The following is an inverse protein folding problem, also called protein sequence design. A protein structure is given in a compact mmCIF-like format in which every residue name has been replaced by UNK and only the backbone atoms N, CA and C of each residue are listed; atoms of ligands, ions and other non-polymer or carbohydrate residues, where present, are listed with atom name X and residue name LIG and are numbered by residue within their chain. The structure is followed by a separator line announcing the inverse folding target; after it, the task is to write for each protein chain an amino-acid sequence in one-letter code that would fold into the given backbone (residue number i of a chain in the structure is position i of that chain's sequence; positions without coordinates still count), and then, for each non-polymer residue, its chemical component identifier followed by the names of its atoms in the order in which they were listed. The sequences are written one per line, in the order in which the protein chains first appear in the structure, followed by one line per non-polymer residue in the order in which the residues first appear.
data_IF_387165624777
#
_entry.id   IF_387165624777
#
_cell.length_a   1.000
_cell.length_b   1.000
_cell.length_c   1.000
_cell.angle_alpha   90.00
_cell.angle_beta   90.00
_cell.angle_gamma   90.00
#
_symmetry.space_group_name_H-M   'P 1'
#
loop_
_entity.id
_entity.type
_entity.pdbx_description
1 polymer ?
#
# COMPACT_ATOMS: atom_id res chain seq x y z
N UNK A 1 -3.10 -31.67 -10.03
CA UNK A 1 -3.10 -30.54 -8.95
C UNK A 1 -1.71 -30.01 -9.62
N UNK A 2 -1.58 -28.71 -10.58
CA UNK A 2 -0.74 -28.10 -10.77
C UNK A 2 0.63 -28.14 -9.66
N UNK A 3 1.23 -28.83 -9.56
CA UNK A 3 2.70 -28.16 -8.74
C UNK A 3 2.65 -26.58 -8.15
N UNK A 4 2.21 -26.07 -7.25
CA UNK A 4 2.83 -25.12 -6.65
C UNK A 4 4.04 -25.19 -6.65
N UNK A 5 4.81 -24.38 -7.37
CA UNK A 5 6.31 -23.58 -7.15
C UNK A 5 6.71 -23.62 -5.96
N UNK A 6 7.13 -24.05 -5.39
CA UNK A 6 7.77 -23.44 -3.73
C UNK A 6 8.68 -22.68 -3.91
N UNK A 7 8.27 -21.13 -3.87
CA UNK A 7 9.60 -20.22 -4.17
C UNK A 7 10.53 -20.52 -3.01
N UNK A 8 11.47 -20.37 -3.25
CA UNK A 8 12.95 -20.28 -2.34
C UNK A 8 12.93 -19.16 -1.38
N UNK A 9 12.29 -17.94 -2.02
CA UNK A 9 11.87 -16.65 -1.13
C UNK A 9 10.40 -16.57 -0.52
N UNK A 10 9.87 -17.67 -1.02
CA UNK A 10 8.69 -17.58 0.32
C UNK A 10 8.33 -17.26 1.83
N UNK A 11 9.35 -17.79 2.56
CA UNK A 11 9.27 -17.54 3.69
C UNK A 11 9.36 -15.37 3.94
N UNK A 12 10.05 -15.39 2.89
CA UNK A 12 10.17 -13.23 2.98
C UNK A 12 9.05 -12.86 2.44
N UNK A 13 8.30 -13.82 1.44
CA UNK A 13 7.47 -12.80 1.21
C UNK A 13 5.64 -13.15 2.04
N UNK A 14 6.36 -14.21 2.70
CA UNK A 14 5.04 -14.55 3.48
C UNK A 14 4.82 -13.44 5.15
N UNK A 15 6.67 -13.18 5.39
CA UNK A 15 7.07 -11.78 5.97
C UNK A 15 6.52 -10.49 5.99
N UNK A 16 6.67 -9.94 4.66
CA UNK A 16 5.88 -9.39 4.19
C UNK A 16 4.58 -8.91 3.84
N UNK A 17 3.61 -10.09 4.34
CA UNK A 17 2.25 -9.70 4.15
C UNK A 17 1.56 -10.42 5.46
N UNK A 18 2.59 -10.92 6.78
CA UNK A 18 2.10 -11.34 8.09
C UNK A 18 2.65 -10.64 8.84
N UNK A 19 3.73 -10.66 9.04
CA UNK A 19 4.65 -9.41 9.74
C UNK A 19 4.16 -8.11 9.81
N UNK A 20 3.12 -7.44 10.54
CA UNK A 20 2.58 -6.02 10.12
C UNK A 20 3.35 -5.17 10.95
N UNK A 21 3.82 -5.39 12.32
CA UNK A 21 4.19 -4.65 12.97
C UNK A 21 5.57 -4.20 12.69
N UNK A 22 6.54 -4.99 12.36
CA UNK A 22 7.87 -4.97 12.33
C UNK A 22 8.40 -3.86 10.93
N UNK A 23 9.41 -3.22 11.19
CA UNK A 23 10.00 -2.65 9.85
C UNK A 23 10.90 -3.50 8.59
N UNK A 24 10.41 -3.95 7.62
CA UNK A 24 11.06 -4.59 6.85
C UNK A 24 11.97 -3.90 5.72
N UNK A 25 12.78 -4.04 5.11
CA UNK A 25 14.00 -3.48 4.17
C UNK A 25 13.72 -5.07 3.25
N UNK A 26 13.42 -4.50 2.33
CA UNK A 26 13.02 -5.60 0.97
C UNK A 26 14.62 -5.08 -0.31
N UNK A 27 15.58 -6.64 -0.43
CA UNK A 27 16.25 -6.44 -1.09
C UNK A 27 15.96 -7.35 -2.44
N UNK A 28 15.69 -6.85 -3.57
CA UNK A 28 15.03 -7.78 -4.55
C UNK A 28 15.49 -7.40 -6.06
N UNK A 29 16.07 -8.17 -6.72
CA UNK A 29 16.37 -8.13 -8.42
C UNK A 29 15.13 -7.32 -8.91
N UNK A 30 15.28 -7.09 -10.24
CA UNK A 30 14.45 -6.57 -11.19
C UNK A 30 13.51 -7.60 -11.67
N UNK A 31 12.15 -7.08 -11.96
CA UNK A 31 10.96 -8.14 -12.34
C UNK A 31 10.99 -9.33 -10.80
N UNK A 32 11.44 -9.37 -9.71
CA UNK A 32 10.74 -10.33 -8.52
C UNK A 32 9.79 -9.99 -7.96
N UNK A 33 8.61 -9.25 -7.99
CA UNK A 33 7.65 -8.41 -7.73
C UNK A 33 7.48 -7.47 -6.42
N UNK A 34 8.33 -6.87 -6.16
CA UNK A 34 8.91 -5.89 -5.36
C UNK A 34 7.47 -5.19 -5.28
N UNK A 35 7.02 -4.80 -5.94
CA UNK A 35 5.70 -4.28 -6.31
C UNK A 35 4.24 -4.81 -5.44
N UNK A 36 4.77 -5.58 -6.37
CA UNK A 36 2.84 -6.37 -5.86
C UNK A 36 3.49 -7.16 -4.43
N UNK A 37 4.47 -6.87 -3.80
CA UNK A 37 4.68 -7.58 -2.77
C UNK A 37 3.91 -5.99 -1.53
N UNK A 38 4.92 -5.10 -2.17
CA UNK A 38 4.03 -3.73 -1.15
C UNK A 38 2.74 -3.41 -1.21
N UNK A 39 2.04 -3.63 -2.45
CA UNK A 39 0.63 -3.78 -2.44
C UNK A 39 -0.27 -4.74 -2.01
N UNK A 40 0.44 -5.93 -1.60
CA UNK A 40 -0.04 -6.84 -1.28
C UNK A 40 0.05 -6.71 0.45
N UNK A 41 1.14 -5.82 1.26
CA UNK A 41 1.56 -5.85 2.51
C UNK A 41 0.35 -4.28 3.10
N UNK A 42 0.54 -3.37 1.92
CA UNK A 42 -1.11 -2.30 1.86
C UNK A 42 -2.14 -2.76 2.60
N UNK A 43 -2.36 -3.80 1.73
CA UNK A 43 -4.04 -4.27 1.59
C UNK A 43 -4.30 -5.38 3.02
N UNK A 44 -2.83 -5.86 3.40
CA UNK A 44 -2.73 -6.78 5.01
C UNK A 44 -2.99 -6.16 5.69
N UNK A 45 -2.43 -4.60 5.63
CA UNK A 45 -2.94 -3.58 7.40
C UNK A 45 -4.16 -3.45 6.97
N UNK A 46 -4.70 -2.81 6.23
CA UNK A 46 -6.16 -2.56 5.58
C UNK A 46 -7.02 -3.53 6.05
N UNK A 47 -6.83 -4.70 5.75
CA UNK A 47 -7.58 -5.86 5.92
C UNK A 47 -7.70 -6.29 7.32
N UNK A 48 -6.59 -6.34 8.21
CA UNK A 48 -6.01 -6.36 9.41
C UNK A 48 -6.44 -5.60 10.65
N UNK A 49 -7.07 -4.21 9.97
CA UNK A 49 -7.22 -3.02 10.56
C UNK A 49 -6.34 -2.42 11.26
N UNK A 50 -4.77 -2.00 11.30
CA UNK A 50 -3.92 -1.37 11.62
C UNK A 50 -4.12 -0.28 11.09
N UNK A 51 -4.86 -0.27 10.12
CA UNK A 51 -4.27 1.44 9.55
C UNK A 51 -5.79 1.22 8.34
N UNK A 52 -6.63 2.57 8.54
CA UNK A 52 -7.22 3.01 7.40
C UNK A 52 -6.40 3.66 5.80
N UNK A 53 -7.61 3.71 4.79
CA UNK A 53 -7.02 4.04 3.69
C UNK A 53 -6.40 5.47 3.97
N UNK A 54 -6.35 6.24 4.84
CA UNK A 54 -5.95 7.49 4.98
C UNK A 54 -4.41 7.91 5.89
N UNK A 55 -4.14 6.41 6.32
CA UNK A 55 -3.32 6.44 7.15
C UNK A 55 -1.97 5.47 7.21
N UNK A 56 -1.65 5.11 5.52
CA UNK A 56 -0.57 4.83 5.01
C UNK A 56 -0.12 6.25 4.05
N UNK A 57 1.13 6.00 4.04
CA UNK A 57 1.79 7.13 3.05
C UNK A 57 2.84 5.96 1.93
N UNK A 58 2.63 5.72 0.34
CA UNK A 58 3.22 5.03 -0.21
C UNK A 58 4.33 5.49 -1.25
N UNK A 59 5.35 5.93 -1.23
CA UNK A 59 6.02 6.98 -2.08
C UNK A 59 7.10 6.29 -2.80
N UNK A 60 7.16 6.71 -4.36
CA UNK A 60 8.44 6.45 -4.81
C UNK A 60 9.18 7.68 -5.69
N UNK A 61 10.07 7.67 -6.84
CA UNK A 61 10.83 8.49 -7.23
C UNK A 61 9.87 9.17 -8.22
N UNK A 62 9.02 8.48 -9.27
CA UNK A 62 8.87 8.96 -10.26
C UNK A 62 7.35 8.90 -10.24
N UNK A 63 6.74 9.85 -10.65
CA UNK A 63 4.76 10.00 -11.28
C UNK A 63 4.28 8.91 -11.95
N UNK A 64 5.46 8.62 -12.83
CA UNK A 64 5.25 7.35 -13.31
C UNK A 64 4.87 6.13 -12.69
N UNK A 65 5.85 5.60 -12.09
CA UNK A 65 6.02 4.57 -10.76
C UNK A 65 4.84 4.72 -9.89
N UNK A 66 4.72 6.19 -9.35
CA UNK A 66 3.66 6.34 -8.40
C UNK A 66 2.11 6.01 -9.04
N UNK A 67 1.88 6.32 -10.54
CA UNK A 67 0.60 6.21 -11.37
C UNK A 67 0.56 4.82 -11.59
N UNK A 68 1.75 3.75 -11.98
CA UNK A 68 1.62 2.31 -11.82
C UNK A 68 0.97 1.50 -10.81
N UNK A 69 1.58 2.18 -9.47
CA UNK A 69 0.91 1.69 -8.24
C UNK A 69 0.22 1.90 -7.49
N UNK A 70 -0.38 3.03 -7.71
CA UNK A 70 -1.94 3.31 -7.85
C UNK A 70 -2.83 2.84 -8.46
N UNK A 71 -2.63 2.65 -9.39
CA UNK A 71 -3.59 1.22 -10.51
C UNK A 71 -3.52 0.08 -9.90
N UNK A 72 -1.98 -0.64 -9.53
CA UNK A 72 -2.05 -1.60 -9.24
C UNK A 72 -2.88 -1.58 -8.04
N UNK A 73 -2.81 -1.14 -7.29
CA UNK A 73 -3.20 -1.31 -5.67
C UNK A 73 -5.04 -0.86 -5.87
N UNK A 74 -5.92 -0.03 -6.74
CA UNK A 74 -6.62 -0.06 -7.15
C UNK A 74 -7.23 -1.53 -8.00
N UNK A 75 -6.83 -1.73 -8.53
CA UNK A 75 -7.21 -3.21 -9.25
C UNK A 75 -6.83 -4.21 -8.17
N UNK A 76 -5.84 -4.99 -7.41
CA UNK A 76 -5.75 -5.55 -6.56
C UNK A 76 -6.82 -5.04 -5.14
N UNK A 77 -7.01 -4.48 -4.84
CA UNK A 77 -7.75 -3.92 -4.34
C UNK A 77 -9.56 -4.20 -3.77
N UNK A 78 -10.41 -4.23 -5.45
CA UNK A 78 -11.46 -4.30 -6.10
C UNK A 78 -11.41 -6.00 -6.43
N UNK A 79 -10.24 -6.49 -6.73
CA UNK A 79 -10.11 -8.14 -7.01
C UNK A 79 -10.31 -8.73 -5.56
N UNK A 80 -9.99 -8.22 -4.30
CA UNK A 80 -9.52 -8.63 -2.98
C UNK A 80 -10.72 -8.41 -2.29
N UNK A 81 -12.33 -7.46 -2.53
CA UNK A 81 -13.06 -6.75 -1.93
C UNK A 81 -14.26 -7.97 -2.69
N UNK A 82 -13.96 -8.56 -4.32
CA UNK A 82 -14.86 -9.67 -4.90
C UNK A 82 -14.72 -10.77 -3.94
N UNK A 83 -13.57 -11.20 -3.22
CA UNK A 83 -13.32 -12.34 -2.61
C UNK A 83 -14.47 -12.52 -1.23
N UNK A 84 -14.55 -13.99 -1.36
CA UNK A 84 -15.33 -14.94 0.46
C UNK A 84 -14.40 -13.98 0.99
N UNK A 85 -14.74 -13.00 1.93
CA UNK A 85 -14.05 -12.67 3.65
C UNK A 85 -15.24 -12.84 4.14
N UNK A 86 -14.64 -12.78 5.78
CA UNK A 86 -14.80 -12.15 7.08
C UNK A 86 -15.73 -10.84 7.04
N UNK A 87 -16.75 -11.07 7.25
CA UNK A 87 -17.93 -9.40 7.59
C UNK A 87 -16.82 -8.13 8.21
N UNK A 88 -15.80 -8.36 8.49
CA UNK A 88 -15.10 -7.31 9.52
C UNK A 88 -14.39 -6.93 8.57
N UNK A 89 -13.35 -7.66 8.08
CA UNK A 89 -12.26 -7.85 6.75
C UNK A 89 -12.91 -7.00 5.35
N UNK A 90 -14.09 -7.83 5.00
CA UNK A 90 -14.63 -7.23 4.37
C UNK A 90 -15.18 -6.02 4.32
N UNK A 91 -15.83 -5.34 5.53
CA UNK A 91 -15.99 -4.27 5.53
C UNK A 91 -14.99 -2.92 5.73
N UNK A 92 -13.62 -3.83 6.33
CA UNK A 92 -12.87 -2.67 6.27
C UNK A 92 -12.10 -2.44 4.62
N UNK A 93 -12.22 -3.56 3.72
CA UNK A 93 -11.65 -3.47 2.47
C UNK A 93 -12.60 -2.38 1.04
N UNK A 94 -13.55 -3.13 1.69
CA UNK A 94 -15.05 -1.75 0.97
C UNK A 94 -14.69 -0.55 1.64
N UNK A 95 -14.87 0.12 2.90
CA UNK A 95 -14.57 1.06 3.11
C UNK A 95 -13.04 1.53 2.30
N UNK A 96 -12.26 0.97 2.82
CA UNK A 96 -10.80 1.32 1.81
C UNK A 96 -10.99 1.98 0.62
N UNK A 97 -12.10 0.58 -0.73
CA UNK A 97 -12.33 1.07 -2.07
C UNK A 97 -13.22 2.45 -1.78
N UNK A 98 -14.06 2.39 -1.22
CA UNK A 98 -15.43 3.63 -1.16
C UNK A 98 -14.59 4.91 -1.34
N UNK A 99 -13.11 4.77 -0.33
CA UNK A 99 -12.29 6.23 0.11
C UNK A 99 -10.87 6.08 -0.74
N UNK A 100 -10.97 5.30 -1.87
CA UNK A 100 -9.32 5.29 -2.75
C UNK A 100 -9.06 6.47 -2.91
N UNK A 101 -9.66 8.05 -3.36
CA UNK A 101 -9.31 8.78 -3.65
C UNK A 101 -8.52 10.04 -2.49
N UNK A 102 -8.92 8.92 -1.53
CA UNK A 102 -7.92 9.12 -0.12
C UNK A 102 -6.60 9.01 0.14
N UNK A 103 -6.16 7.93 -0.50
CA UNK A 103 -5.25 7.26 -0.17
C UNK A 103 -3.72 7.95 -0.66
N UNK A 104 -2.92 7.55 0.18
CA UNK A 104 -1.48 8.28 -0.29
C UNK A 104 -0.48 7.49 -0.84
N UNK A 105 -0.91 7.54 -2.32
CA UNK A 105 0.02 7.17 -2.69
C UNK A 105 0.41 7.86 -3.95
N UNK A 106 1.82 7.98 -4.18
CA UNK A 106 2.65 9.39 -4.51
C UNK A 106 3.80 9.53 -4.87
N UNK A 107 4.44 10.40 -5.14
CA UNK A 107 6.29 11.07 -5.12
C UNK A 107 6.67 11.06 -3.86
N UNK A 108 7.37 11.11 -3.44
CA UNK A 108 8.84 12.19 -2.10
C UNK A 108 8.02 12.93 -1.94
N UNK A 109 8.56 14.15 -3.30
CA UNK A 109 7.78 15.43 -3.58
C UNK A 109 6.49 15.81 -3.48
N UNK A 110 5.46 15.16 -3.59
CA UNK A 110 4.22 14.86 -3.56
C UNK A 110 3.67 15.07 -1.75
N UNK A 111 4.21 14.33 -1.26
CA UNK A 111 4.14 13.80 -0.11
C UNK A 111 4.54 14.91 0.89
N UNK A 112 6.02 15.43 0.77
CA UNK A 112 6.15 17.01 1.13
C UNK A 112 5.48 17.65 1.13
N UNK A 113 5.05 18.31 -0.19
CA UNK A 113 4.69 19.15 -0.32
C UNK A 113 2.82 19.28 0.22
N UNK A 114 2.54 18.17 0.54
CA UNK A 114 1.09 17.63 1.12
C UNK A 114 1.33 17.93 2.49
N UNK A 115 2.13 17.51 3.00
CA UNK A 115 2.72 17.53 4.24
C UNK A 115 2.73 19.61 4.97
N UNK A 116 3.49 19.89 4.26
CA UNK A 116 3.96 21.28 4.39
C UNK A 116 2.61 22.09 4.00
N UNK A 117 1.44 22.21 3.04
CA UNK A 117 0.79 22.81 3.17
C UNK A 117 -0.65 22.19 4.19
N UNK A 118 -0.62 21.03 5.03
CA UNK A 118 -1.61 20.81 5.78
C UNK A 118 -0.57 21.94 7.39
N UNK A 119 0.24 22.24 7.55
CA UNK A 119 1.34 22.69 8.39
C UNK A 119 1.37 23.89 8.33
N UNK A 120 1.08 25.05 7.50
CA UNK A 120 1.94 26.10 6.73
C UNK A 120 2.61 26.77 8.32
N UNK A 121 1.84 27.10 9.05
CA UNK A 121 2.64 27.83 10.32
C UNK A 121 3.94 27.30 10.80
N UNK A 122 3.58 25.89 11.46
CA UNK A 122 4.60 25.03 11.98
C UNK A 122 6.09 24.67 11.05
N UNK A 123 5.26 24.83 9.34
CA UNK A 123 6.53 24.67 8.42
C UNK A 123 7.30 25.80 8.36
N UNK A 124 6.48 27.17 8.99
CA UNK A 124 7.39 28.78 8.84
C UNK A 124 7.43 29.15 7.03
N UNK A 125 5.84 28.61 6.79
CA UNK A 125 5.69 28.81 4.90
C UNK A 125 4.65 29.56 4.76
N UNK A 126 4.17 30.57 3.96
CA UNK A 126 3.29 31.50 4.01
C UNK A 126 2.08 30.16 3.64
N UNK A 127 0.62 30.21 4.19
CA UNK A 127 -0.58 30.08 3.89
C UNK A 127 -1.15 30.03 2.05
N UNK A 128 -0.39 31.12 1.54
CA UNK A 128 -1.27 31.63 0.37
C UNK A 128 0.14 31.38 -0.82
#
# INVERSE_FOLDING_TARGET
MPDTVKLQDQPHRDAILLDLETSILVEAGAGTGKTTSMVGRILALLRSGYCCIDQFACMTFTTRAAGELRERFADTLAEQVAQPLPDDERARLQHARDNLERASIGTIHSFCSRLLRERPVEAGIDPG
#
